data_IF_705708820766
#
_entry.id   IF_705708820766
#
_cell.length_a   1.000
_cell.length_b   1.000
_cell.length_c   1.000
_cell.angle_alpha   90.00
_cell.angle_beta   90.00
_cell.angle_gamma   90.00
#
_symmetry.space_group_name_H-M   'P 1'
#
loop_
_entity.id
_entity.type
_entity.pdbx_description
1 polymer ?
#
# COMPACT_ATOMS: atom_id res chain seq x y z
N UNK A 1 11.09 11.85 -9.47
CA UNK A 1 12.22 11.15 -8.94
C UNK A 1 12.77 10.24 -9.27
N UNK A 2 14.14 9.87 -9.49
CA UNK A 2 14.52 8.73 -10.20
C UNK A 2 14.56 7.68 -8.85
N UNK A 3 13.78 7.03 -8.60
CA UNK A 3 14.55 5.91 -7.05
C UNK A 3 15.25 4.88 -7.41
N UNK A 4 15.59 4.57 -8.70
CA UNK A 4 16.48 3.76 -9.20
C UNK A 4 17.72 4.05 -9.43
N UNK A 5 17.87 5.17 -8.99
CA UNK A 5 19.18 5.82 -9.10
C UNK A 5 20.75 4.75 -8.67
N UNK A 6 21.69 4.72 -9.40
CA UNK A 6 22.53 4.04 -8.35
C UNK A 6 22.73 4.73 -6.92
N UNK A 7 22.75 5.95 -6.76
CA UNK A 7 22.83 6.46 -5.24
C UNK A 7 21.55 6.21 -4.60
N UNK A 8 20.29 6.37 -5.27
CA UNK A 8 19.16 6.34 -4.47
C UNK A 8 19.66 4.60 -3.63
N UNK A 9 19.58 3.96 -4.49
CA UNK A 9 19.50 2.14 -4.49
C UNK A 9 20.68 1.92 -3.37
N UNK A 10 22.05 3.03 -2.95
CA UNK A 10 22.53 2.32 -2.09
C UNK A 10 22.50 3.12 -0.93
N UNK A 11 21.47 4.46 -0.56
CA UNK A 11 20.67 5.04 0.40
C UNK A 11 19.46 3.65 0.94
N UNK A 12 18.98 3.29 0.13
CA UNK A 12 18.21 2.52 0.59
C UNK A 12 18.23 1.06 0.89
N UNK A 13 19.66 0.50 0.04
CA UNK A 13 19.90 -0.42 0.66
C UNK A 13 20.92 -0.66 1.95
N UNK A 14 21.28 0.91 2.80
CA UNK A 14 21.75 0.90 3.90
C UNK A 14 20.60 1.38 4.91
N UNK A 15 19.17 1.61 4.56
CA UNK A 15 18.12 2.13 5.11
C UNK A 15 17.46 0.19 5.24
N UNK A 16 17.75 -0.27 4.32
CA UNK A 16 17.07 -1.74 4.84
C UNK A 16 17.69 -2.25 5.44
N UNK A 17 19.05 -2.41 4.82
CA UNK A 17 20.15 -2.49 6.33
C UNK A 17 19.62 -2.63 7.99
N UNK A 18 19.37 -1.72 8.33
CA UNK A 18 19.47 -1.29 9.21
C UNK A 18 18.17 -1.48 10.07
N UNK A 19 16.78 -1.35 9.07
CA UNK A 19 15.67 -2.23 9.23
C UNK A 19 14.97 -3.32 9.71
N UNK A 20 15.56 -4.04 8.08
CA UNK A 20 15.25 -5.67 7.97
C UNK A 20 15.88 -6.73 8.36
N UNK A 21 15.44 -7.49 9.75
CA UNK A 21 16.80 -8.42 9.90
C UNK A 21 16.61 -9.73 9.54
N UNK A 22 14.96 -10.55 9.11
CA UNK A 22 15.63 -11.36 8.65
C UNK A 22 14.49 -11.99 7.91
N UNK A 23 14.40 -13.40 6.82
CA UNK A 23 13.64 -13.64 6.42
C UNK A 23 12.85 -14.53 7.07
N UNK A 24 11.45 -15.07 7.80
CA UNK A 24 11.13 -15.82 8.47
C UNK A 24 9.68 -16.50 8.20
N UNK A 25 9.43 -16.68 6.77
CA UNK A 25 8.29 -16.86 5.97
C UNK A 25 7.71 -18.14 6.78
N UNK A 26 8.70 -19.38 6.75
CA UNK A 26 8.24 -20.78 7.12
C UNK A 26 7.66 -21.02 8.57
N UNK A 27 8.30 -19.88 9.33
CA UNK A 27 8.10 -19.61 11.17
C UNK A 27 6.98 -19.25 11.11
N UNK A 28 5.80 -17.86 10.48
CA UNK A 28 5.82 -17.49 10.71
C UNK A 28 3.54 -17.80 9.69
N UNK A 29 4.08 -18.59 8.76
CA UNK A 29 3.10 -19.48 7.89
C UNK A 29 2.91 -20.84 8.95
N UNK A 30 4.00 -21.02 9.51
CA UNK A 30 3.68 -22.57 10.68
C UNK A 30 2.51 -22.01 11.58
N UNK A 31 2.76 -20.41 12.32
CA UNK A 31 1.98 -20.35 13.10
C UNK A 31 0.82 -20.16 13.00
N UNK A 32 1.02 -19.25 11.83
CA UNK A 32 -0.59 -19.06 11.28
C UNK A 32 -1.42 -19.91 10.83
N UNK A 33 -1.24 -20.50 10.34
CA UNK A 33 -1.62 -22.33 9.79
C UNK A 33 -2.30 -23.10 11.00
N UNK A 34 -1.74 -22.85 12.37
CA UNK A 34 -2.08 -23.07 13.82
C UNK A 34 -2.27 -22.02 14.68
N UNK A 35 -2.52 -21.42 14.58
CA UNK A 35 -2.80 -20.06 15.69
C UNK A 35 -4.24 -19.72 15.77
N UNK A 36 -4.99 -20.19 14.61
CA UNK A 36 -6.32 -20.11 14.99
C UNK A 36 -6.92 -21.60 15.85
N UNK A 37 -6.27 -22.86 16.20
CA UNK A 37 -6.79 -23.72 17.26
C UNK A 37 -5.98 -23.99 18.26
N UNK A 38 -5.08 -22.97 18.25
CA UNK A 38 -4.03 -22.69 19.36
C UNK A 38 -4.38 -21.13 20.25
N UNK A 39 -4.90 -21.45 21.74
CA UNK A 39 -4.91 -19.90 21.80
C UNK A 39 -3.87 -19.62 22.69
N UNK A 40 -2.42 -20.03 22.75
CA UNK A 40 -1.09 -20.04 23.21
C UNK A 40 -0.81 -19.17 22.33
N UNK A 41 -1.13 -19.11 20.89
CA UNK A 41 -0.05 -18.61 20.01
C UNK A 41 0.25 -17.16 19.74
N UNK A 42 1.06 -17.25 19.31
CA UNK A 42 1.42 -15.49 19.71
C UNK A 42 0.75 -14.19 18.87
N UNK A 43 0.19 -15.13 17.27
CA UNK A 43 -1.03 -14.49 16.89
C UNK A 43 -1.57 -15.60 15.85
N UNK A 44 -2.57 -15.09 15.11
CA UNK A 44 -3.56 -15.57 13.94
C UNK A 44 -3.62 -15.41 13.00
N UNK A 45 -4.69 -15.94 12.10
CA UNK A 45 -4.90 -15.20 11.15
C UNK A 45 -5.92 -13.99 11.04
N UNK A 46 -6.35 -13.70 12.11
CA UNK A 46 -7.33 -12.72 12.43
C UNK A 46 -7.04 -11.29 12.94
N UNK A 47 -5.41 -11.40 13.14
CA UNK A 47 -4.58 -10.42 13.56
C UNK A 47 -4.32 -9.75 12.50
N UNK A 48 -4.50 -10.11 10.97
CA UNK A 48 -3.97 -9.56 9.80
C UNK A 48 -4.74 -8.88 9.27
N UNK A 49 -3.88 -7.29 9.08
CA UNK A 49 -4.40 -6.24 8.50
C UNK A 49 -4.46 -6.05 7.18
N UNK A 50 -5.15 -4.93 6.25
CA UNK A 50 -4.84 -4.83 5.27
C UNK A 50 -4.96 -6.16 4.16
N UNK A 51 -5.50 -7.09 4.65
CA UNK A 51 -5.21 -8.37 3.64
C UNK A 51 -6.73 -8.17 2.43
N UNK A 52 -7.59 -7.02 2.67
CA UNK A 52 -8.71 -6.90 1.56
C UNK A 52 -8.00 -5.81 0.79
N UNK A 53 -8.34 -5.72 -0.33
CA UNK A 53 -7.87 -4.43 -1.25
C UNK A 53 -8.96 -5.06 -2.34
N UNK A 54 -9.14 -3.21 -3.68
CA UNK A 54 -10.22 -2.98 -4.57
C UNK A 54 -9.36 -2.94 -5.75
N UNK A 55 -8.96 -3.35 -6.99
CA UNK A 55 -8.76 -2.80 -7.55
C UNK A 55 -9.53 -2.47 -8.81
N UNK A 56 -9.41 -0.89 -9.15
CA UNK A 56 -9.68 0.06 -10.48
C UNK A 56 -9.57 -0.47 -11.62
N UNK A 57 -10.65 -0.27 -13.12
CA UNK A 57 -10.47 -1.01 -14.54
C UNK A 57 -8.65 -0.66 -15.45
N UNK A 58 -8.20 0.65 -14.38
CA UNK A 58 -7.08 1.21 -14.69
C UNK A 58 -5.51 0.53 -13.86
N UNK A 59 -5.34 -0.69 -13.00
CA UNK A 59 -5.29 -1.73 -12.33
C UNK A 59 -4.84 -0.50 -11.03
N UNK A 60 -5.53 0.29 -10.20
CA UNK A 60 -4.95 1.04 -9.20
C UNK A 60 -5.59 0.17 -8.06
N UNK A 61 -4.70 0.43 -6.98
CA UNK A 61 -5.32 -1.13 -5.50
C UNK A 61 -5.44 -0.01 -4.69
N UNK A 62 -6.84 -0.09 -3.99
CA UNK A 62 -7.17 0.62 -2.71
C UNK A 62 -7.68 -0.41 -1.60
N UNK A 63 -7.46 0.37 -0.73
CA UNK A 63 -7.67 -0.20 0.68
C UNK A 63 -9.54 -0.24 1.14
N UNK A 64 -10.10 -0.57 1.77
CA UNK A 64 -11.52 -0.45 1.92
C UNK A 64 -11.82 1.01 2.43
N UNK A 65 -11.25 1.44 3.08
CA UNK A 65 -11.08 3.39 3.55
C UNK A 65 -10.68 4.06 2.56
N UNK A 66 -9.57 3.39 1.59
CA UNK A 66 -9.16 4.23 0.54
C UNK A 66 -10.10 4.43 -0.75
N UNK A 67 -10.64 3.24 -0.71
CA UNK A 67 -11.65 3.26 -1.97
C UNK A 67 -13.44 3.66 -1.25
N UNK A 68 -13.38 4.03 0.03
CA UNK A 68 -14.76 5.00 0.18
C UNK A 68 -14.22 6.36 -0.29
N UNK A 69 -12.51 7.07 0.24
CA UNK A 69 -12.21 8.03 0.00
C UNK A 69 -11.89 8.59 -0.84
N UNK A 70 -11.71 7.41 -2.36
CA UNK A 70 -11.49 8.28 -3.34
C UNK A 70 -12.75 8.07 -4.16
N UNK A 71 -14.04 7.26 -3.95
CA UNK A 71 -15.31 7.13 -4.41
C UNK A 71 -16.13 8.41 -3.85
N UNK A 72 -16.08 9.38 -2.65
CA UNK A 72 -16.60 10.13 -2.19
C UNK A 72 -15.55 11.73 -2.80
N UNK A 73 -14.16 11.71 -3.23
CA UNK A 73 -13.65 12.28 -4.53
C UNK A 73 -14.04 12.71 -5.68
N UNK A 74 -14.81 11.84 -6.15
CA UNK A 74 -14.77 11.98 -7.84
C UNK A 74 -16.60 11.78 -7.58
N UNK A 75 -17.37 11.70 -6.66
CA UNK A 75 -18.67 11.93 -6.56
C UNK A 75 -18.42 13.65 -6.41
N UNK A 76 -18.09 14.09 -5.54
CA UNK A 76 -17.93 15.69 -5.64
C UNK A 76 -17.33 16.29 -7.08
N UNK A 77 -16.94 15.58 -7.76
CA UNK A 77 -16.18 15.81 -9.14
C UNK A 77 -16.83 15.99 -9.89
N UNK A 78 -17.89 14.96 -9.91
CA UNK A 78 -18.89 14.85 -10.97
C UNK A 78 -19.91 15.73 -10.72
N UNK A 79 -20.43 16.33 -9.30
CA UNK A 79 -21.64 16.94 -9.21
C UNK A 79 -21.09 18.52 -9.51
N UNK A 80 -19.94 18.55 -9.55
CA UNK A 80 -19.00 20.07 -10.06
C UNK A 80 -19.13 19.66 -11.79
N UNK A 81 -19.02 18.76 -12.27
CA UNK A 81 -18.95 18.54 -13.64
C UNK A 81 -20.52 18.55 -14.55
N UNK A 82 -21.78 18.46 -14.11
CA UNK A 82 -22.74 18.23 -13.93
C UNK A 82 -23.51 19.51 -13.81
N UNK A 83 -22.76 20.53 -12.82
CA UNK A 83 -23.12 22.33 -12.92
C UNK A 83 -22.84 22.70 -13.94
N UNK A 84 -21.13 22.70 -14.41
CA UNK A 84 -20.92 23.12 -15.22
C UNK A 84 -21.38 22.35 -16.87
N UNK A 85 -21.79 21.41 -16.79
CA UNK A 85 -22.40 20.88 -17.73
C UNK A 85 -24.05 21.88 -18.08
N UNK A 86 -24.69 22.45 -16.84
CA UNK A 86 -25.75 23.04 -16.64
C UNK A 86 -25.50 24.43 -17.36
N UNK A 87 -24.43 25.18 -16.86
CA UNK A 87 -23.57 26.32 -17.41
C UNK A 87 -23.40 26.55 -18.80
N UNK A 88 -23.31 25.20 -19.48
CA UNK A 88 -22.36 25.18 -20.01
C UNK A 88 -22.82 24.43 -21.45
N UNK A 89 -24.15 24.44 -21.82
CA UNK A 89 -25.02 23.44 -22.51
C UNK A 89 -24.53 23.00 -24.01
N UNK A 90 -23.75 24.00 -24.71
CA UNK A 90 -23.08 23.75 -26.22
C UNK A 90 -21.78 23.02 -25.94
N UNK A 91 -21.16 22.73 -24.57
CA UNK A 91 -19.78 22.42 -24.76
C UNK A 91 -19.97 20.40 -24.24
N UNK A 92 -19.75 20.17 -25.29
CA UNK A 92 -19.63 18.32 -25.37
C UNK A 92 -18.81 17.97 -24.35
N UNK A 93 -17.39 18.94 -24.07
CA UNK A 93 -16.33 18.04 -23.26
C UNK A 93 -16.66 17.95 -21.77
N UNK A 94 -17.72 18.72 -21.29
CA UNK A 94 -18.17 17.96 -20.20
C UNK A 94 -19.14 16.82 -20.03
N UNK A 95 -19.70 17.11 -20.78
CA UNK A 95 -20.94 15.77 -21.18
C UNK A 95 -20.01 14.69 -21.15
N UNK A 96 -18.75 14.48 -21.62
CA UNK A 96 -17.59 13.41 -22.26
C UNK A 96 -17.12 13.21 -20.70
N UNK A 97 -16.52 14.11 -20.18
CA UNK A 97 -15.54 13.41 -18.81
C UNK A 97 -16.75 13.68 -17.47
N UNK A 98 -17.90 13.95 -17.46
CA UNK A 98 -18.76 13.57 -16.64
C UNK A 98 -19.47 12.01 -17.18
N UNK A 99 -19.72 11.39 -18.68
CA UNK A 99 -19.84 9.80 -18.45
C UNK A 99 -18.70 9.19 -18.17
N UNK A 100 -17.18 9.74 -18.47
CA UNK A 100 -15.92 8.85 -18.42
C UNK A 100 -15.81 8.50 -16.48
N UNK A 101 -16.37 9.87 -15.92
CA UNK A 101 -16.05 9.69 -14.39
C UNK A 101 -17.10 8.63 -13.72
N UNK A 102 -18.30 8.97 -14.09
CA UNK A 102 -19.68 8.23 -13.59
C UNK A 102 -19.35 6.35 -14.21
N UNK A 103 -18.31 6.47 -15.48
CA UNK A 103 -18.35 4.94 -15.50
C UNK A 103 -17.09 4.47 -14.41
N UNK A 104 -16.13 5.46 -13.91
CA UNK A 104 -15.19 4.46 -13.18
C UNK A 104 -15.57 4.58 -11.82
N UNK A 105 -16.54 5.26 -11.30
CA UNK A 105 -17.27 5.34 -9.87
C UNK A 105 -18.02 4.09 -10.04
N UNK A 106 -18.50 3.73 -10.91
CA UNK A 106 -19.56 2.46 -11.12
C UNK A 106 -18.33 1.11 -10.78
N UNK A 107 -17.73 1.82 -11.81
CA UNK A 107 -16.89 0.07 -11.85
C UNK A 107 -16.09 -0.05 -10.44
N UNK A 108 -15.42 1.31 -9.72
CA UNK A 108 -14.87 1.10 -8.53
C UNK A 108 -15.73 0.70 -7.26
N UNK A 109 -16.81 0.93 -7.63
CA UNK A 109 -17.96 1.08 -6.68
C UNK A 109 -17.96 -0.68 -6.38
N UNK A 110 -18.52 -0.96 -7.51
CA UNK A 110 -19.18 -2.64 -7.94
C UNK A 110 -17.90 -3.76 -7.81
N UNK A 111 -16.37 -2.89 -7.73
CA UNK A 111 -15.33 -3.66 -7.57
C UNK A 111 -15.28 -4.94 -6.54
N UNK A 112 -14.93 -5.94 -6.57
CA UNK A 112 -14.81 -6.79 -6.12
C UNK A 112 -13.53 -7.04 -5.27
N UNK A 113 -14.22 -7.60 -3.66
CA UNK A 113 -12.79 -7.68 -2.74
C UNK A 113 -12.08 -8.66 -3.39
N UNK A 114 -10.58 -8.25 -3.38
CA UNK A 114 -9.65 -8.99 -3.20
C UNK A 114 -8.67 -9.69 -2.26
N UNK A 115 -7.92 -10.57 -2.12
CA UNK A 115 -7.06 -10.44 -0.79
C UNK A 115 -5.86 -10.29 -1.44
N UNK A 116 -5.12 -10.12 -0.58
CA UNK A 116 -3.60 -9.88 -0.78
C UNK A 116 -3.10 -11.03 -0.03
N UNK A 117 -2.12 -11.70 -1.39
CA UNK A 117 -1.07 -12.88 -0.57
C UNK A 117 0.06 -12.53 -0.47
N UNK A 118 0.27 -12.91 1.13
CA UNK A 118 2.06 -12.86 1.68
C UNK A 118 3.01 -13.44 0.99
N UNK A 119 3.73 -12.99 0.21
CA UNK A 119 5.03 -14.39 -0.07
C UNK A 119 6.21 -14.36 0.91
N UNK A 120 6.41 -13.19 1.44
CA UNK A 120 7.50 -13.15 2.75
C UNK A 120 7.46 -12.54 3.23
N UNK A 121 7.48 -13.23 4.94
CA UNK A 121 7.51 -12.61 6.32
C UNK A 121 8.75 -11.90 6.44
N UNK A 122 9.50 -10.77 6.89
CA UNK A 122 10.26 -10.35 7.20
C UNK A 122 10.16 -9.49 8.86
N UNK A 123 11.25 -10.00 9.60
CA UNK A 123 11.22 -9.48 10.73
C UNK A 123 11.23 -7.89 10.45
N UNK A 124 11.51 -6.91 11.07
CA UNK A 124 11.86 -5.39 10.99
C UNK A 124 11.84 -4.46 11.76
N UNK A 125 12.22 -3.70 12.05
CA UNK A 125 12.53 -2.90 13.63
C UNK A 125 11.25 -2.13 13.41
N UNK A 126 10.51 -1.72 14.98
CA UNK A 126 9.54 -1.40 15.21
C UNK A 126 9.11 -0.27 14.23
N UNK A 127 10.43 1.02 14.44
CA UNK A 127 10.19 1.89 13.45
C UNK A 127 9.53 2.27 12.06
N UNK A 128 10.49 0.83 11.44
CA UNK A 128 9.56 0.48 10.04
C UNK A 128 8.58 -0.25 9.80
N UNK A 129 8.40 -1.15 11.03
CA UNK A 129 7.02 -1.44 10.88
C UNK A 129 5.48 -0.82 10.90
N UNK A 130 5.54 0.47 11.50
CA UNK A 130 4.83 1.78 11.79
C UNK A 130 4.41 2.47 10.59
N UNK A 131 5.82 2.57 9.73
CA UNK A 131 6.00 3.19 8.39
C UNK A 131 5.02 2.40 7.33
N UNK A 132 5.99 1.18 7.66
CA UNK A 132 4.69 0.39 6.43
C UNK A 132 3.63 0.05 6.54
N UNK A 133 3.27 0.13 8.03
CA UNK A 133 1.96 0.07 8.09
C UNK A 133 0.77 1.13 7.70
N UNK A 134 1.49 2.59 7.95
CA UNK A 134 0.96 4.07 7.58
C UNK A 134 0.84 4.22 5.53
N UNK A 135 1.48 2.81 5.35
CA UNK A 135 1.14 3.26 3.61
C UNK A 135 0.66 1.57 3.24
N UNK A 136 -0.38 1.01 4.37
CA UNK A 136 -1.52 0.13 4.43
C UNK A 136 -0.70 -1.37 3.95
N UNK A 137 0.40 -1.48 4.49
CA UNK A 137 1.19 -2.99 4.35
C UNK A 137 0.60 -3.90 5.86
N UNK A 138 0.73 -5.40 5.29
CA UNK A 138 0.39 -6.18 6.08
C UNK A 138 1.38 -6.31 6.91
N UNK A 139 1.41 -5.93 8.32
CA UNK A 139 1.84 -5.72 9.59
C UNK A 139 1.39 -6.92 10.34
N UNK A 140 2.00 -7.70 10.98
CA UNK A 140 2.23 -8.49 12.18
C UNK A 140 2.98 -8.33 13.32
N UNK A 141 2.11 -8.37 14.78
CA UNK A 141 3.32 -8.32 15.86
C UNK A 141 2.84 -9.89 16.76
N UNK A 142 4.12 -9.94 17.37
CA UNK A 142 3.89 -11.01 18.28
C UNK A 142 4.04 -10.32 20.00
N UNK A 143 3.88 -9.02 20.06
CA UNK A 143 4.02 -8.17 21.34
C UNK A 143 5.82 -7.68 21.46
N UNK A 144 6.88 -8.60 20.74
CA UNK A 144 8.23 -8.26 20.72
C UNK A 144 8.86 -7.87 19.13
N UNK A 145 8.02 -8.79 18.36
CA UNK A 145 8.66 -8.23 16.90
C UNK A 145 8.23 -7.99 16.40
N UNK A 146 7.92 -7.35 15.54
CA UNK A 146 7.14 -7.22 14.01
C UNK A 146 7.43 -7.71 13.00
N UNK A 147 6.54 -8.08 11.87
CA UNK A 147 6.66 -8.94 11.25
C UNK A 147 6.02 -8.02 9.85
N UNK A 148 6.83 -7.98 9.08
CA UNK A 148 6.38 -7.10 7.76
C UNK A 148 6.13 -8.45 6.49
N UNK A 149 4.80 -8.31 5.85
CA UNK A 149 3.94 -9.56 4.93
C UNK A 149 4.11 -8.87 3.91
N UNK A 150 4.94 -9.29 3.14
CA UNK A 150 5.56 -8.53 1.62
C UNK A 150 4.84 -9.29 0.34
N UNK A 151 4.04 -9.15 -0.10
CA UNK A 151 3.12 -9.12 -1.51
C UNK A 151 4.07 -8.96 -2.56
N UNK A 152 5.59 -9.46 -2.26
CA UNK A 152 6.26 -9.21 -3.72
C UNK A 152 7.39 -10.20 -3.33
N UNK A 153 8.09 -11.08 -4.35
CA UNK A 153 9.44 -11.88 -3.98
C UNK A 153 10.14 -11.71 -5.33
N UNK A 154 11.33 -12.38 -4.97
CA UNK A 154 12.67 -12.77 -6.27
C UNK A 154 13.56 -11.19 -6.82
N UNK A 155 13.04 -10.45 -5.98
CA UNK A 155 13.35 -8.21 -6.08
C UNK A 155 13.83 -8.22 -4.52
N UNK A 156 14.93 -7.71 -4.75
CA UNK A 156 15.53 -7.18 -3.84
C UNK A 156 14.95 -6.06 -3.14
N UNK A 157 14.54 -6.19 -1.59
CA UNK A 157 13.65 -4.93 -0.41
C UNK A 157 13.70 -4.04 -0.66
N UNK A 158 15.31 -3.40 -0.94
CA UNK A 158 15.40 -1.71 -1.35
C UNK A 158 14.54 -1.60 -2.93
N UNK A 159 14.13 -2.31 -3.78
CA UNK A 159 13.46 -2.12 -5.06
C UNK A 159 11.95 -1.87 -5.05
N UNK A 160 11.46 -2.32 -3.67
CA UNK A 160 9.90 -2.66 -3.21
C UNK A 160 9.81 -0.34 -3.19
N UNK A 161 8.25 -0.24 -3.77
CA UNK A 161 8.02 0.91 -4.11
C UNK A 161 7.89 1.34 -2.72
N UNK A 162 6.68 0.56 -1.67
CA UNK A 162 7.35 1.02 -0.41
C UNK A 162 8.40 1.73 0.14
N UNK A 163 9.24 1.01 -0.11
CA UNK A 163 10.89 1.45 0.83
C UNK A 163 10.89 2.54 0.14
N UNK A 164 11.02 3.07 -1.39
CA UNK A 164 11.16 4.10 -2.09
C UNK A 164 10.38 5.42 -1.37
N UNK A 165 8.98 5.03 -1.27
CA UNK A 165 8.17 5.99 -0.90
C UNK A 165 8.87 6.39 0.90
N UNK A 166 8.67 5.47 1.51
CA UNK A 166 9.56 6.08 3.04
C UNK A 166 10.59 6.56 2.92
N UNK A 167 11.69 6.52 2.28
CA UNK A 167 12.92 6.70 1.92
C UNK A 167 12.73 8.53 1.47
N UNK A 168 12.10 8.62 0.51
CA UNK A 168 10.99 9.89 -0.45
C UNK A 168 10.75 10.84 0.93
N UNK A 169 9.65 10.22 1.90
CA UNK A 169 9.36 10.89 2.96
C UNK A 169 10.21 12.03 4.39
N UNK A 170 11.01 10.84 4.20
CA UNK A 170 12.02 11.22 5.13
C UNK A 170 12.95 11.55 4.63
N UNK A 171 12.92 12.39 2.97
CA UNK A 171 13.76 13.00 2.38
C UNK A 171 15.03 13.05 2.72
N UNK A 172 15.34 11.78 2.64
CA UNK A 172 16.89 11.05 2.26
C UNK A 172 17.51 10.89 1.25
N UNK A 173 16.27 10.94 0.18
CA UNK A 173 17.22 10.34 -1.53
C UNK A 173 17.90 11.56 -2.38
N UNK A 174 18.52 10.90 -3.01
CA UNK A 174 19.72 12.00 -3.19
C UNK A 174 18.82 13.24 -4.11
N UNK A 175 19.05 14.17 -3.80
CA UNK A 175 18.89 15.68 -3.87
C UNK A 175 17.90 16.19 -2.78
N UNK A 176 17.74 15.74 -2.18
CA UNK A 176 16.12 16.01 -0.97
C UNK A 176 17.58 16.21 0.64
N UNK A 177 16.41 17.09 1.24
CA UNK A 177 17.54 17.92 2.32
C UNK A 177 17.74 17.05 3.64
N UNK A 178 17.80 15.72 3.42
CA UNK A 178 18.00 14.78 4.74
C UNK A 178 19.52 13.87 3.91
N UNK A 179 20.46 13.86 4.80
CA UNK A 179 21.47 12.72 4.66
C UNK A 179 21.14 11.47 5.33
N UNK A 180 21.02 10.27 4.23
CA UNK A 180 21.64 8.87 5.56
C UNK A 180 22.87 9.09 6.12
N UNK A 181 22.36 8.83 7.35
CA UNK A 181 23.78 8.57 8.76
C UNK A 181 23.54 7.70 9.26
#
# INVERSE_FOLDING_TARGET
MDYNSTKNQDIKGQFVYKHIYACVTSVVEYILVKGDDDPDAPFSNTDLNNTIYFEDAQGNIYTPDAKDEQLGKWEEELDKLTLLMEENLDDLSYVKQHEELEEQIDELRYATEQYAEVYEWWICSPWLARRLEAYDQIILSDGNNDYWGRCTSGQAILLDLVISRICADMEILEGQANMWK
#
